data_IF_048714142360
#
_entry.id   IF_048714142360
#
_cell.length_a   1.000
_cell.length_b   1.000
_cell.length_c   1.000
_cell.angle_alpha   90.00
_cell.angle_beta   90.00
_cell.angle_gamma   90.00
#
_symmetry.space_group_name_H-M   'P 1'
#
loop_
_entity.id
_entity.type
_entity.pdbx_description
1 polymer ?
#
# COMPACT_ATOMS: atom_id res chain seq x y z
N UNK A 1 -3.21 -12.51 23.04
CA UNK A 1 -3.45 -11.70 23.87
C UNK A 1 -2.45 -10.53 23.55
N UNK A 2 -2.30 -9.69 23.68
CA UNK A 2 -0.96 -8.17 23.71
C UNK A 2 0.11 -8.92 23.99
N UNK A 3 0.25 -8.97 25.79
CA UNK A 3 0.45 -9.89 26.08
C UNK A 3 1.57 -11.38 26.14
N UNK A 4 0.88 -11.89 25.21
CA UNK A 4 1.42 -13.24 24.86
C UNK A 4 2.44 -13.12 23.72
N UNK A 5 1.65 -12.17 22.88
CA UNK A 5 2.79 -11.24 21.60
C UNK A 5 3.93 -10.91 21.83
N UNK A 6 4.04 -10.34 23.20
CA UNK A 6 5.43 -9.24 24.00
C UNK A 6 5.97 -10.49 24.21
N UNK A 7 5.49 -11.37 25.27
CA UNK A 7 5.97 -12.67 25.99
C UNK A 7 6.91 -13.57 24.69
N UNK A 8 6.00 -13.77 23.41
CA UNK A 8 6.90 -14.23 22.38
C UNK A 8 7.57 -13.70 21.55
N UNK A 9 7.97 -12.15 21.25
CA UNK A 9 9.00 -11.86 20.38
C UNK A 9 9.66 -10.72 21.70
N UNK A 10 9.93 -11.01 22.57
CA UNK A 10 10.92 -10.41 23.63
C UNK A 10 12.21 -9.80 23.22
N UNK A 11 12.85 -11.02 21.81
CA UNK A 11 13.69 -10.43 22.10
C UNK A 11 14.32 -9.63 21.02
N UNK A 12 13.18 -9.50 19.87
CA UNK A 12 12.70 -8.49 18.81
C UNK A 12 12.57 -7.23 19.37
N UNK A 13 11.80 -6.92 21.03
CA UNK A 13 11.78 -6.02 21.26
C UNK A 13 12.52 -5.11 22.24
N UNK A 14 13.55 -5.84 22.60
CA UNK A 14 14.80 -5.65 23.12
C UNK A 14 15.72 -4.47 22.82
N UNK A 15 15.61 -5.09 20.80
CA UNK A 15 16.47 -4.14 20.20
C UNK A 15 15.68 -2.86 19.59
N UNK A 16 14.76 -2.48 19.79
CA UNK A 16 13.93 -1.27 19.24
C UNK A 16 13.89 -0.02 20.55
N UNK A 17 13.79 1.22 19.88
CA UNK A 17 13.22 1.92 21.14
C UNK A 17 11.93 2.14 21.08
N UNK A 18 11.23 1.62 21.92
CA UNK A 18 9.67 1.82 22.02
C UNK A 18 9.34 3.36 22.72
N UNK A 19 8.46 3.92 22.41
CA UNK A 19 7.92 5.43 22.87
C UNK A 19 7.10 4.84 24.75
N UNK A 20 7.05 5.72 25.39
CA UNK A 20 6.35 5.17 26.33
C UNK A 20 4.90 4.70 26.68
N UNK A 21 4.26 5.24 25.88
CA UNK A 21 2.95 4.75 25.39
C UNK A 21 2.63 3.58 24.24
N UNK A 22 3.64 2.79 24.18
CA UNK A 22 3.93 1.88 23.06
C UNK A 22 2.68 0.63 23.20
N UNK A 23 2.57 0.68 24.34
CA UNK A 23 1.88 -0.49 24.48
C UNK A 23 0.13 -0.43 24.75
N UNK A 24 -0.12 1.14 25.28
CA UNK A 24 -1.39 1.63 25.29
C UNK A 24 -1.77 2.08 23.51
N UNK A 25 -1.00 2.42 22.91
CA UNK A 25 -1.45 2.42 21.40
C UNK A 25 -1.70 1.40 20.81
N UNK A 26 -0.75 0.31 20.94
CA UNK A 26 -1.07 -1.04 20.55
C UNK A 26 -2.56 -1.84 21.10
N UNK A 27 -2.58 -1.66 22.31
CA UNK A 27 -3.91 -1.94 23.01
C UNK A 27 -5.53 -1.74 22.27
N UNK A 28 -5.10 -0.28 22.04
CA UNK A 28 -6.19 1.15 21.29
C UNK A 28 -5.86 0.18 20.18
N UNK A 29 -5.43 0.14 19.16
CA UNK A 29 -5.68 -0.44 17.55
C UNK A 29 -5.87 -1.77 17.81
N UNK A 30 -5.73 -2.80 18.71
CA UNK A 30 -5.91 -4.06 18.73
C UNK A 30 -7.81 -4.05 19.20
N UNK A 31 -8.34 -2.64 19.86
CA UNK A 31 -9.59 -2.62 20.11
C UNK A 31 -10.14 -2.14 18.54
N UNK A 32 -9.96 -1.45 18.51
CA UNK A 32 -10.10 -0.96 17.02
C UNK A 32 -10.56 -1.91 15.90
N UNK A 33 -9.06 -2.48 15.64
CA UNK A 33 -9.45 -3.77 14.60
C UNK A 33 -10.56 -4.74 15.01
N UNK A 34 -10.76 -4.52 16.70
CA UNK A 34 -11.42 -5.83 17.06
C UNK A 34 -13.06 -5.15 16.62
N UNK A 35 -13.57 -3.66 16.66
CA UNK A 35 -15.00 -3.51 16.89
C UNK A 35 -14.59 -3.81 15.36
N UNK A 36 -13.72 -3.28 14.60
CA UNK A 36 -13.83 -2.91 12.95
C UNK A 36 -14.22 -4.41 12.39
N UNK A 37 -13.98 -5.52 12.71
CA UNK A 37 -14.15 -7.11 12.24
C UNK A 37 -15.44 -7.70 12.71
N UNK A 38 -16.28 -6.74 14.12
CA UNK A 38 -17.05 -7.68 14.51
C UNK A 38 -18.61 -6.93 14.61
N UNK A 39 -18.17 -4.93 14.84
CA UNK A 39 -19.37 -4.42 14.35
C UNK A 39 -19.53 -3.76 12.77
N UNK A 40 -18.29 -3.17 12.75
CA UNK A 40 -18.53 -1.90 11.27
C UNK A 40 -18.47 -2.34 9.95
N UNK A 41 -17.51 -3.45 9.75
CA UNK A 41 -17.57 -4.75 8.37
C UNK A 41 -18.53 -4.98 8.27
N UNK A 42 -19.64 -5.78 9.23
CA UNK A 42 -20.87 -6.55 9.11
C UNK A 42 -21.86 -5.64 8.68
N UNK A 43 -21.76 -4.62 9.11
CA UNK A 43 -23.19 -3.60 9.03
C UNK A 43 -22.98 -2.12 7.76
N UNK A 44 -21.45 -2.43 7.34
CA UNK A 44 -21.02 -1.25 6.10
C UNK A 44 -20.76 -2.29 5.51
N UNK A 45 -20.67 -3.37 4.93
CA UNK A 45 -20.17 -4.40 3.92
C UNK A 45 -21.50 -5.17 3.28
N UNK A 46 -21.69 -4.98 2.14
CA UNK A 46 -22.70 -6.05 2.16
C UNK A 46 -21.95 -7.56 1.50
N UNK A 47 -23.14 -7.84 2.30
CA UNK A 47 -22.83 -9.34 2.37
C UNK A 47 -21.61 -9.82 2.98
N UNK A 48 -21.00 -9.20 3.64
CA UNK A 48 -19.92 -9.91 4.42
C UNK A 48 -19.66 -10.78 5.14
N UNK A 49 -19.25 -11.75 5.01
CA UNK A 49 -19.14 -13.25 5.59
C UNK A 49 -17.59 -13.75 6.48
N UNK A 50 -17.81 -13.62 7.08
CA UNK A 50 -16.24 -14.13 8.28
C UNK A 50 -15.94 -15.52 7.55
N UNK A 51 -16.27 -16.29 7.74
CA UNK A 51 -16.19 -17.52 7.17
C UNK A 51 -15.40 -17.64 5.75
N UNK A 52 -15.95 -16.94 5.15
CA UNK A 52 -15.65 -16.10 3.36
C UNK A 52 -14.54 -15.72 3.82
N UNK A 53 -13.66 -15.25 4.45
CA UNK A 53 -12.78 -14.52 4.08
C UNK A 53 -11.20 -15.46 4.05
N UNK A 54 -10.29 -14.58 3.54
CA UNK A 54 -8.94 -15.16 3.33
C UNK A 54 -8.14 -13.75 4.27
N UNK A 55 -7.11 -13.96 5.06
CA UNK A 55 -6.26 -13.47 5.74
C UNK A 55 -4.73 -13.40 4.50
N UNK A 56 -4.39 -12.08 4.66
CA UNK A 56 -3.07 -12.49 3.95
C UNK A 56 -2.69 -13.08 2.67
N UNK A 57 -3.44 -13.32 1.94
CA UNK A 57 -3.55 -13.63 0.46
C UNK A 57 -2.63 -13.37 -0.43
N UNK A 58 -2.06 -14.02 -0.83
CA UNK A 58 -0.88 -13.60 -1.49
C UNK A 58 -1.04 -13.99 -2.93
N UNK A 59 -0.95 -13.11 -3.83
CA UNK A 59 -0.88 -12.78 -5.41
C UNK A 59 0.65 -13.09 -6.46
N UNK A 60 0.59 -13.64 -7.46
CA UNK A 60 1.44 -13.00 -8.31
C UNK A 60 1.01 -12.89 -9.88
N UNK A 61 1.17 -11.74 -10.52
CA UNK A 61 -0.02 -11.47 -11.57
C UNK A 61 1.45 -11.39 -12.86
N UNK A 62 1.82 -12.16 -13.40
CA UNK A 62 2.62 -12.56 -14.47
C UNK A 62 2.43 -11.52 -15.60
N UNK A 63 1.01 -11.17 -16.01
CA UNK A 63 0.89 -9.76 -17.31
C UNK A 63 1.21 -8.17 -16.67
N UNK A 64 0.91 -8.22 -14.99
CA UNK A 64 1.48 -7.12 -14.52
C UNK A 64 3.14 -6.94 -14.28
N UNK A 65 3.60 -8.59 -13.82
CA UNK A 65 4.67 -8.87 -12.87
C UNK A 65 4.71 -7.78 -11.88
N UNK A 66 3.75 -8.21 -10.71
CA UNK A 66 3.43 -7.36 -9.60
C UNK A 66 3.33 -8.64 -9.07
N UNK A 67 3.70 -9.15 -7.84
CA UNK A 67 2.79 -9.85 -6.47
C UNK A 67 3.24 -8.83 -5.34
N UNK A 68 1.96 -9.45 -4.53
CA UNK A 68 1.57 -8.56 -3.29
C UNK A 68 0.97 -9.81 -2.23
N UNK A 69 0.75 -9.31 -1.64
CA UNK A 69 0.11 -9.86 -0.38
C UNK A 69 -1.37 -9.00 0.22
N UNK A 70 -2.66 -9.05 0.04
CA UNK A 70 -3.88 -8.36 0.68
C UNK A 70 -3.70 -8.98 2.10
N UNK A 71 -3.80 -8.26 3.08
CA UNK A 71 -4.45 -8.17 4.36
C UNK A 71 -5.76 -8.93 4.82
N UNK A 72 -6.64 -8.32 3.99
CA UNK A 72 -7.92 -9.36 4.26
C UNK A 72 -8.51 -9.18 2.64
N UNK A 73 -9.57 -10.27 2.08
CA UNK A 73 -10.16 -10.20 1.44
C UNK A 73 -11.47 -11.31 1.53
N UNK A 74 -12.49 -11.32 0.78
CA UNK A 74 -13.18 -12.57 0.53
C UNK A 74 -13.15 -13.58 -0.88
N UNK A 75 -13.01 -14.70 -0.40
CA UNK A 75 -13.72 -15.58 -1.55
C UNK A 75 -13.79 -15.66 -2.76
N UNK A 76 -14.71 -14.46 -3.16
CA UNK A 76 -15.53 -13.99 -3.94
C UNK A 76 -14.97 -13.09 -4.97
N UNK A 77 -13.72 -12.55 -4.13
CA UNK A 77 -13.43 -11.07 -4.17
C UNK A 77 -14.27 -9.89 -4.76
N UNK A 78 -15.24 -10.09 -4.03
CA UNK A 78 -15.97 -8.67 -3.92
C UNK A 78 -15.80 -7.69 -2.90
N UNK A 79 -14.68 -8.01 -1.87
CA UNK A 79 -14.24 -7.24 -0.96
C UNK A 79 -12.79 -7.27 -0.58
N UNK A 80 -11.91 -6.29 -0.61
CA UNK A 80 -10.74 -6.33 -0.28
C UNK A 80 -10.94 -5.12 1.02
N UNK A 81 -9.98 -5.63 1.87
CA UNK A 81 -9.43 -4.26 2.55
C UNK A 81 -8.01 -4.45 2.94
N UNK A 82 -7.30 -3.21 3.05
CA UNK A 82 -6.09 -3.17 3.14
C UNK A 82 -5.62 -2.36 4.93
N UNK A 83 -4.99 -3.30 5.63
CA UNK A 83 -4.96 -2.38 7.15
C UNK A 83 -3.63 -2.04 6.84
N UNK A 84 -3.91 -0.27 7.43
CA UNK A 84 -2.34 0.53 7.96
C UNK A 84 -2.35 0.58 9.64
N UNK A 85 -1.22 0.14 10.23
CA UNK A 85 -1.05 1.01 11.50
C UNK A 85 -0.90 2.09 11.52
N UNK A 86 0.04 2.70 10.50
CA UNK A 86 0.47 4.18 10.77
C UNK A 86 -0.75 4.91 10.68
N UNK A 87 -0.29 6.32 10.72
CA UNK A 87 -1.62 7.70 10.24
C UNK A 87 -1.91 7.82 8.92
N UNK A 88 -2.87 8.19 8.90
CA UNK A 88 -3.94 8.76 7.18
C UNK A 88 -3.27 10.31 7.09
N UNK A 89 -3.91 10.78 5.97
CA UNK A 89 -3.96 12.07 6.12
C UNK A 89 -4.88 12.57 7.03
N UNK A 90 -4.25 13.41 8.31
CA UNK A 90 -5.29 14.06 9.49
C UNK A 90 -5.86 15.27 9.18
N UNK A 91 -5.19 16.00 8.18
CA UNK A 91 -5.65 17.49 7.67
C UNK A 91 -7.07 16.64 7.35
N UNK A 92 -7.10 16.36 5.90
CA UNK A 92 -8.48 16.02 5.30
C UNK A 92 -9.23 14.58 5.27
N UNK A 93 -8.55 13.51 6.52
CA UNK A 93 -9.33 12.59 6.74
C UNK A 93 -9.12 11.59 5.71
N UNK A 94 -8.26 11.55 4.94
CA UNK A 94 -8.44 10.70 3.83
C UNK A 94 -6.91 9.70 3.65
N UNK A 95 -6.88 8.89 2.94
CA UNK A 95 -5.97 7.85 2.36
C UNK A 95 -4.46 8.82 2.67
N UNK A 96 -3.44 8.16 2.46
CA UNK A 96 -1.94 8.58 1.65
C UNK A 96 -1.56 7.97 0.52
N UNK A 97 -1.42 8.85 -0.38
CA UNK A 97 -1.10 8.31 -1.56
C UNK A 97 -0.42 7.21 -2.17
N UNK A 98 0.31 6.42 -1.63
CA UNK A 98 1.18 5.15 -1.21
C UNK A 98 0.48 4.09 -0.91
N UNK A 99 -0.12 4.07 0.08
CA UNK A 99 -1.56 3.43 0.36
C UNK A 99 -2.29 3.42 -0.68
N UNK A 100 -3.38 4.48 -0.95
CA UNK A 100 -3.94 3.89 -2.40
C UNK A 100 -3.58 3.54 -3.41
N UNK A 101 -2.45 3.81 -4.28
CA UNK A 101 -1.82 3.10 -5.19
C UNK A 101 -1.65 1.69 -4.94
N UNK A 102 -1.00 1.38 -3.98
CA UNK A 102 -1.07 -0.44 -3.19
C UNK A 102 -2.17 -1.05 -3.76
N UNK A 103 -3.66 -0.23 -2.92
CA UNK A 103 -4.52 -0.61 -2.77
C UNK A 103 -5.38 -1.07 -4.73
N UNK A 104 -4.69 0.21 -5.87
CA UNK A 104 -5.26 0.04 -6.94
C UNK A 104 -4.44 -0.76 -7.81
N UNK A 105 -2.50 -1.01 -7.36
CA UNK A 105 -2.39 -2.24 -7.85
C UNK A 105 -2.96 -3.35 -7.31
N UNK A 106 -3.17 -3.61 -6.28
CA UNK A 106 -4.43 -5.22 -6.21
C UNK A 106 -5.12 -5.17 -6.62
N UNK A 107 -6.80 -3.98 -6.68
CA UNK A 107 -7.65 -4.49 -7.58
C UNK A 107 -7.04 -4.73 -9.26
N UNK A 108 -6.30 -3.66 -9.48
CA UNK A 108 -5.50 -4.52 -10.94
C UNK A 108 -4.95 -6.00 -11.38
N UNK A 109 -4.39 -6.47 -10.13
CA UNK A 109 -3.41 -8.09 -10.12
C UNK A 109 -5.19 -8.71 -10.19
N UNK A 110 -6.05 -8.26 -9.21
CA UNK A 110 -7.46 -9.48 -9.13
C UNK A 110 -8.18 -9.36 -10.69
N UNK A 111 -8.11 -7.84 -11.42
CA UNK A 111 -8.44 -7.80 -12.42
C UNK A 111 -7.75 -8.55 -13.68
N UNK A 112 -6.14 -8.50 -13.76
CA UNK A 112 -6.03 -9.45 -15.20
C UNK A 112 -5.81 -10.71 -14.89
N UNK A 113 -5.65 -11.43 -12.88
CA UNK A 113 -5.62 -12.89 -13.08
C UNK A 113 -7.06 -13.52 -12.95
N UNK A 114 -8.27 -13.10 -12.61
CA UNK A 114 -9.23 -13.53 -12.37
C UNK A 114 -10.65 -13.10 -13.14
N UNK A 115 -10.32 -11.45 -14.01
CA UNK A 115 -11.07 -10.94 -15.03
C UNK A 115 -12.22 -10.48 -13.77
N UNK A 116 -12.16 -10.00 -12.60
CA UNK A 116 -12.71 -9.24 -11.90
C UNK A 116 -12.93 -7.64 -11.91
N UNK A 117 -14.03 -7.25 -12.40
CA UNK A 117 -14.42 -5.98 -12.68
C UNK A 117 -14.30 -4.98 -11.40
N UNK A 118 -13.55 -4.12 -11.61
CA UNK A 118 -13.81 -3.04 -10.21
C UNK A 118 -14.60 -2.30 -10.24
N UNK A 119 -15.78 -2.62 -10.77
CA UNK A 119 -16.74 -2.10 -10.54
C UNK A 119 -17.47 -3.40 -9.28
N UNK A 120 -17.21 -4.08 -8.88
CA UNK A 120 -17.96 -5.41 -8.61
C UNK A 120 -17.10 -5.09 -7.07
N UNK A 121 -16.07 -4.54 -7.12
CA UNK A 121 -15.14 -4.68 -5.70
C UNK A 121 -15.22 -3.48 -5.00
N UNK A 122 -15.70 -3.99 -3.86
CA UNK A 122 -15.75 -3.10 -2.45
C UNK A 122 -14.42 -3.08 -2.21
N UNK A 123 -13.64 -1.97 -1.76
CA UNK A 123 -12.29 -1.55 -1.30
C UNK A 123 -12.24 -0.64 -0.35
N UNK A 124 -11.55 -0.84 0.81
CA UNK A 124 -11.07 -0.49 2.12
C UNK A 124 -9.62 -0.23 2.57
N UNK A 125 -9.26 1.01 3.02
CA UNK A 125 -8.09 1.23 3.57
C UNK A 125 -8.60 1.31 5.16
N UNK A 126 -8.23 0.37 5.67
CA UNK A 126 -8.09 0.11 7.46
C UNK A 126 -6.87 0.86 8.34
N UNK A 127 -6.88 2.28 8.36
CA UNK A 127 -6.46 2.52 9.45
C UNK A 127 -6.53 2.37 10.83
N UNK A 128 -6.21 1.18 11.57
CA UNK A 128 -6.09 0.89 12.86
C UNK A 128 -5.54 1.74 13.99
N UNK A 129 -5.30 2.37 13.38
CA UNK A 129 -4.92 3.50 14.69
C UNK A 129 -5.85 4.76 15.31
N UNK A 130 -7.36 4.76 14.50
CA UNK A 130 -8.54 5.33 14.41
C UNK A 130 -9.40 4.85 14.74
N UNK A 131 -10.82 5.05 15.50
CA UNK A 131 -12.14 4.15 15.47
C UNK A 131 -12.75 4.42 13.96
N UNK A 132 -12.35 5.68 13.34
CA UNK A 132 -13.31 6.02 12.55
C UNK A 132 -12.74 6.23 10.84
N UNK A 133 -11.18 4.75 11.20
CA UNK A 133 -10.30 4.53 10.26
C UNK A 133 -10.92 3.94 8.99
N UNK A 134 -12.00 3.52 8.94
CA UNK A 134 -12.09 2.87 7.87
C UNK A 134 -12.76 3.96 7.09
N UNK A 135 -11.87 3.62 5.42
CA UNK A 135 -12.00 4.59 4.13
C UNK A 135 -12.23 3.48 3.35
N UNK A 136 -13.56 4.18 2.57
CA UNK A 136 -14.24 3.42 1.47
C UNK A 136 -13.15 3.75 0.07
N UNK A 137 -12.96 2.77 -1.22
CA UNK A 137 -11.53 3.46 -1.83
C UNK A 137 -12.43 3.02 -2.95
N UNK A 138 -12.23 3.80 -4.26
CA UNK A 138 -12.83 3.18 -5.80
C UNK A 138 -11.36 3.43 -6.41
N UNK A 139 -11.79 2.72 -7.54
CA UNK A 139 -10.44 2.23 -8.91
C UNK A 139 -10.27 3.60 -9.60
N UNK A 140 -9.12 3.84 -9.03
CA UNK A 140 -8.48 5.30 -10.19
C UNK A 140 -7.97 5.03 -11.52
N UNK A 141 -8.48 4.53 -12.53
CA UNK A 141 -7.48 3.68 -13.53
C UNK A 141 -7.03 4.32 -14.16
N UNK A 142 -6.47 6.01 -14.42
CA UNK A 142 -5.57 6.80 -14.92
C UNK A 142 -4.27 6.47 -13.33
N UNK A 143 -4.69 6.62 -12.51
CA UNK A 143 -3.63 6.79 -10.99
C UNK A 143 -2.92 4.59 -11.69
N UNK A 144 -3.74 4.20 -12.14
CA UNK A 144 -3.00 2.83 -11.97
C UNK A 144 -2.29 2.70 -13.47
N UNK A 145 -3.03 3.24 -14.49
CA UNK A 145 -2.00 3.13 -15.66
C UNK A 145 -0.64 3.66 -15.50
N UNK A 146 -0.54 5.03 -14.72
CA UNK A 146 0.62 5.91 -14.65
C UNK A 146 1.19 5.15 -13.68
N UNK A 147 0.85 3.89 -12.84
CA UNK A 147 1.70 3.22 -12.09
C UNK A 147 2.32 2.31 -12.49
N UNK A 148 1.67 1.48 -13.58
CA UNK A 148 2.10 0.63 -14.13
C UNK A 148 3.32 1.49 -15.15
N UNK A 149 3.31 2.48 -15.74
CA UNK A 149 4.06 3.09 -16.00
C UNK A 149 5.53 3.13 -15.71
N UNK A 150 5.58 3.94 -14.46
CA UNK A 150 6.43 4.00 -13.38
C UNK A 150 6.94 2.16 -13.46
N UNK A 151 6.49 1.63 -12.91
CA UNK A 151 6.96 0.21 -13.09
C UNK A 151 7.92 -0.49 -14.15
N UNK A 152 7.26 -0.14 -15.21
CA UNK A 152 7.85 -0.48 -16.71
C UNK A 152 9.19 0.30 -17.01
N UNK A 153 9.35 1.90 -16.32
CA UNK A 153 10.23 2.37 -16.52
C UNK A 153 11.43 1.99 -15.52
N UNK A 154 11.28 1.59 -14.09
CA UNK A 154 11.97 1.02 -13.33
C UNK A 154 12.46 -0.35 -13.70
N UNK A 155 11.53 -1.26 -14.04
CA UNK A 155 12.17 -2.44 -14.98
C UNK A 155 12.78 -2.03 -15.85
N UNK A 156 12.44 -1.73 -16.44
CA UNK A 156 13.26 -1.37 -17.85
C UNK A 156 15.21 -1.09 -17.47
N UNK A 157 14.78 0.43 -16.73
CA UNK A 157 16.26 0.40 -15.89
C UNK A 157 17.01 -0.43 -15.58
N UNK A 158 16.37 -1.22 -14.40
CA UNK A 158 17.04 -2.38 -13.70
C UNK A 158 17.74 -3.61 -15.10
N UNK A 159 16.79 -3.97 -16.14
CA UNK A 159 17.55 -4.51 -17.01
C UNK A 159 18.54 -3.57 -17.86
N UNK A 160 18.85 -3.16 -18.11
CA UNK A 160 19.71 -1.84 -18.30
C UNK A 160 21.00 -1.87 -18.01
N UNK A 161 20.59 -1.93 -16.33
CA UNK A 161 21.99 -1.72 -15.04
C UNK A 161 22.33 -3.17 -15.24
N UNK A 162 21.76 -4.28 -15.41
CA UNK A 162 22.44 -5.40 -15.91
C UNK A 162 23.10 -5.71 -17.02
N UNK A 163 22.65 -4.91 -18.26
CA UNK A 163 23.67 -5.01 -19.62
C UNK A 163 24.66 -4.01 -19.96
N UNK A 164 25.31 -3.62 -18.44
CA UNK A 164 26.19 -2.40 -17.92
C UNK A 164 26.32 -1.19 -18.66
N UNK A 165 25.13 -0.35 -19.08
CA UNK A 165 24.71 0.86 -19.83
C UNK A 165 24.68 1.67 -18.31
N UNK A 166 25.47 1.76 -17.21
CA UNK A 166 25.29 2.28 -15.99
C UNK A 166 25.24 3.94 -16.56
N UNK A 167 26.24 4.46 -17.02
CA UNK A 167 26.45 5.73 -18.16
C UNK A 167 25.47 6.14 -18.32
N UNK A 168 24.98 5.87 -19.23
CA UNK A 168 23.42 5.87 -19.89
C UNK A 168 22.47 6.54 -19.11
N UNK A 169 21.88 5.15 -17.90
CA UNK A 169 20.96 5.43 -17.40
C UNK A 169 21.57 6.84 -16.33
N UNK A 170 22.18 6.92 -15.79
CA UNK A 170 22.75 8.40 -15.18
C UNK A 170 22.49 9.07 -15.90
N UNK A 171 22.90 9.47 -16.98
CA UNK A 171 22.85 10.76 -17.93
C UNK A 171 21.25 10.57 -18.35
N UNK A 172 20.17 9.65 -18.03
CA UNK A 172 19.29 9.79 -18.64
C UNK A 172 18.12 9.98 -17.11
N UNK A 173 18.44 9.95 -16.32
CA UNK A 173 17.95 9.98 -15.33
C UNK A 173 17.52 11.80 -15.02
N UNK A 174 16.55 12.13 -14.65
CA UNK A 174 15.50 13.46 -15.18
C UNK A 174 14.47 13.64 -13.76
N UNK A 175 14.83 14.59 -13.18
CA UNK A 175 13.26 14.61 -12.72
C UNK A 175 11.83 15.02 -13.06
N UNK A 176 12.28 15.39 -14.11
CA UNK A 176 10.92 15.73 -15.21
C UNK A 176 9.90 14.85 -15.79
N UNK A 177 10.50 13.61 -16.03
CA UNK A 177 9.56 12.22 -16.46
C UNK A 177 8.65 12.02 -15.36
N UNK A 178 9.17 11.85 -14.18
CA UNK A 178 8.30 11.71 -12.88
C UNK A 178 7.59 12.68 -12.27
N UNK A 179 7.51 13.87 -13.04
CA UNK A 179 6.04 14.63 -12.97
C UNK A 179 5.39 14.42 -14.10
N UNK A 180 5.73 14.10 -15.41
CA UNK A 180 5.20 13.81 -16.20
C UNK A 180 4.46 12.45 -16.27
N UNK A 181 4.44 11.77 -15.52
CA UNK A 181 4.21 10.59 -14.98
C UNK A 181 2.60 10.80 -14.40
N UNK A 182 2.54 12.04 -13.91
CA UNK A 182 1.44 12.53 -12.66
C UNK A 182 1.17 11.60 -11.69
N UNK A 183 2.24 10.89 -10.85
CA UNK A 183 2.10 9.64 -10.23
C UNK A 183 1.98 10.86 -8.96
N UNK A 184 0.19 11.55 -8.43
CA UNK A 184 0.09 11.93 -7.26
C UNK A 184 1.35 12.98 -7.40
N UNK A 185 1.14 14.13 -7.15
CA UNK A 185 1.57 15.49 -7.87
C UNK A 185 2.33 15.61 -5.54
N UNK A 186 1.51 15.00 -5.07
CA UNK A 186 2.04 14.86 -3.40
C UNK A 186 3.14 14.14 -2.93
N UNK A 187 2.89 12.61 -3.47
CA UNK A 187 3.79 11.86 -3.50
C UNK A 187 5.34 12.17 -3.97
N UNK A 188 5.51 12.74 -5.20
CA UNK A 188 6.03 12.95 -5.72
C UNK A 188 7.12 14.60 -4.90
N UNK A 189 6.18 15.75 -4.60
CA UNK A 189 6.60 16.36 -3.29
C UNK A 189 7.07 15.71 -2.16
N UNK A 190 6.12 15.11 -1.38
CA UNK A 190 6.84 14.60 -0.24
C UNK A 190 7.91 13.35 -0.62
N UNK A 191 8.50 13.08 -1.80
CA UNK A 191 9.76 12.29 -2.11
C UNK A 191 11.14 13.54 -1.92
N UNK A 192 10.99 15.23 -1.69
CA UNK A 192 11.78 16.36 -1.78
C UNK A 192 12.84 16.03 -2.87
N UNK A 193 12.27 16.47 -4.06
CA UNK A 193 12.88 16.87 -5.11
C UNK A 193 13.87 17.51 -5.14
N UNK A 194 14.30 18.18 -3.89
CA UNK A 194 16.02 18.49 -4.08
C UNK A 194 16.89 17.57 -3.40
N UNK A 195 16.40 16.40 -2.62
CA UNK A 195 17.48 15.12 -2.32
C UNK A 195 17.35 14.35 -3.71
N UNK A 196 16.33 14.73 -4.13
CA UNK A 196 16.93 13.28 -5.32
C UNK A 196 17.71 14.16 -6.59
N UNK A 197 17.35 15.33 -7.06
CA UNK A 197 18.45 15.97 -7.61
C UNK A 197 19.80 16.19 -6.86
N UNK A 198 20.15 16.15 -5.49
CA UNK A 198 21.40 16.28 -5.41
C UNK A 198 21.91 14.65 -5.50
N UNK A 199 21.08 13.51 -5.21
CA UNK A 199 21.76 12.30 -5.49
C UNK A 199 21.74 12.53 -7.00
N UNK A 200 21.03 12.96 -7.70
CA UNK A 200 21.25 12.30 -9.59
C UNK A 200 22.44 13.40 -9.82
N UNK A 201 22.86 14.59 -9.48
CA UNK A 201 24.07 15.20 -9.41
C UNK A 201 25.16 14.58 -9.05
N UNK A 202 25.24 13.98 -7.99
CA UNK A 202 26.22 13.27 -6.89
C UNK A 202 26.29 11.76 -8.27
N UNK A 203 25.92 11.37 -8.61
CA UNK A 203 26.20 10.06 -9.31
C UNK A 203 26.55 10.67 -11.02
N UNK A 204 26.44 11.80 -11.54
CA UNK A 204 27.04 12.38 -12.50
C UNK A 204 28.41 12.93 -12.34
N UNK A 205 28.59 13.04 -11.07
CA UNK A 205 30.18 13.86 -11.05
C UNK A 205 31.03 11.93 -10.86
#
# INVERSE_FOLDING_TARGET
>A
TIKKFFAASALDFCTCSLPADFHAQAQAQMMNIRSFVHDVLPHNIRNFNKKNTLLEASFICEKLGLQGRVDMMQKDFQVLIEQKAGKRDEYHRRHKEDHFIQMMLYQGVLMYNFGQETANMQTFLLYSKYADGLLIEHFAENLFRESIKLRNYIVHNEMRLGDGSIGEIVDSLSTDLLNELQIGGKLWNDYQEPQLQTAINTLKR
#
